data_IF_504159632902
#
_entry.id   IF_504159632902
#
_cell.length_a   1.000
_cell.length_b   1.000
_cell.length_c   1.000
_cell.angle_alpha   90.00
_cell.angle_beta   90.00
_cell.angle_gamma   90.00
#
_symmetry.space_group_name_H-M   'P 1'
#
loop_
_entity.id
_entity.type
_entity.pdbx_description
1 polymer ?
#
# COMPACT_ATOMS: atom_id res chain seq x y z
N UNK A 1 -2.56 -9.49 9.04
CA UNK A 1 -3.31 -8.95 7.83
C UNK A 1 -1.62 -9.43 7.18
N UNK A 2 -2.27 -10.23 5.66
CA UNK A 2 -1.43 -10.13 4.79
C UNK A 2 -0.83 -8.80 4.00
N UNK A 3 0.57 -8.59 3.09
CA UNK A 3 0.89 -7.27 2.76
C UNK A 3 -0.53 -6.63 1.86
N UNK A 4 -1.04 -7.39 1.01
CA UNK A 4 -1.56 -7.67 -0.21
C UNK A 4 -3.63 -7.13 0.52
N UNK A 5 -3.72 -7.74 1.97
CA UNK A 5 -4.92 -7.54 2.81
C UNK A 5 -4.63 -5.72 3.01
N UNK A 6 -3.71 -5.81 3.72
CA UNK A 6 -3.64 -4.56 4.07
C UNK A 6 -3.48 -3.35 3.03
N UNK A 7 -2.20 -3.32 2.21
CA UNK A 7 -2.85 -2.69 1.05
C UNK A 7 -4.35 -2.43 0.37
N UNK A 8 -4.98 -3.24 0.24
CA UNK A 8 -6.37 -2.74 -0.30
C UNK A 8 -7.14 -2.35 0.57
N UNK A 9 -6.96 -2.77 2.11
CA UNK A 9 -7.82 -1.62 2.80
C UNK A 9 -6.98 -0.40 2.75
N UNK A 10 -5.72 0.04 2.74
CA UNK A 10 -5.32 1.20 2.61
C UNK A 10 -6.03 1.93 1.53
N UNK A 11 -5.94 1.68 0.05
CA UNK A 11 -6.44 1.96 -1.35
C UNK A 11 -7.75 2.82 -1.31
N UNK A 12 -8.10 2.15 -0.07
CA UNK A 12 -9.51 2.98 0.07
C UNK A 12 -9.92 3.84 0.79
N UNK A 13 -8.96 4.60 0.98
CA UNK A 13 -8.94 5.72 1.79
C UNK A 13 -8.80 6.46 0.97
N UNK A 14 -8.80 7.98 1.18
CA UNK A 14 -9.23 8.74 0.42
C UNK A 14 -7.60 9.84 0.66
N UNK A 15 -6.88 10.30 -0.34
CA UNK A 15 -5.34 10.48 -0.52
C UNK A 15 -4.35 9.56 0.21
N UNK A 16 -4.36 8.39 0.00
CA UNK A 16 -3.60 7.09 0.87
C UNK A 16 -2.53 6.95 0.41
N UNK A 17 -1.61 7.79 -0.49
CA UNK A 17 -0.56 7.69 -0.86
C UNK A 17 0.04 8.69 -0.54
N UNK A 18 -0.69 9.83 0.43
CA UNK A 18 0.10 11.18 0.23
C UNK A 18 1.81 11.36 0.96
N UNK A 19 1.62 10.88 2.21
CA UNK A 19 2.84 10.86 2.71
C UNK A 19 3.81 9.76 2.06
N UNK A 20 3.66 9.09 1.06
CA UNK A 20 4.27 7.98 0.69
C UNK A 20 5.64 8.60 -0.22
N UNK A 21 6.57 8.21 -1.19
CA UNK A 21 7.78 8.74 -1.77
C UNK A 21 7.56 8.32 -3.31
N UNK A 22 6.16 8.59 -3.45
CA UNK A 22 5.72 8.45 -4.49
C UNK A 22 4.78 9.31 -5.00
N UNK A 23 4.87 9.84 -6.51
CA UNK A 23 4.17 10.69 -7.06
C UNK A 23 2.98 10.09 -7.35
N UNK A 24 1.79 11.09 -7.17
CA UNK A 24 0.01 11.08 -7.45
C UNK A 24 -0.13 9.98 -8.58
N UNK A 25 0.47 9.99 -9.57
CA UNK A 25 0.10 9.13 -10.63
C UNK A 25 0.32 8.06 -10.69
N UNK A 26 1.92 8.03 -9.90
CA UNK A 26 2.23 6.67 -10.14
C UNK A 26 1.71 5.69 -8.54
N UNK A 27 0.92 6.50 -7.83
CA UNK A 27 0.08 6.00 -6.86
C UNK A 27 -1.20 5.14 -7.87
N UNK A 28 -1.94 6.21 -8.21
CA UNK A 28 -2.94 5.50 -9.79
C UNK A 28 -2.86 4.90 -10.23
N UNK A 29 -2.02 4.23 -10.97
CA UNK A 29 -1.68 3.71 -11.58
C UNK A 29 -1.00 2.06 -10.95
N UNK A 30 -0.41 2.24 -9.78
CA UNK A 30 -0.62 1.18 -9.01
C UNK A 30 -1.70 0.38 -8.20
N UNK A 31 -2.46 1.34 -7.54
CA UNK A 31 -3.68 0.85 -7.43
C UNK A 31 -4.96 0.69 -9.04
N UNK A 32 -4.78 0.91 -9.57
CA UNK A 32 -5.72 0.72 -10.83
C UNK A 32 -4.96 -0.88 -11.37
N UNK A 33 -3.98 -1.35 -11.45
CA UNK A 33 -2.95 -2.45 -11.65
C UNK A 33 -3.44 -3.31 -10.86
N UNK A 34 -3.12 -3.37 -9.39
CA UNK A 34 -3.62 -3.87 -8.15
C UNK A 34 -5.05 -4.72 -8.38
N UNK A 35 -6.14 -3.88 -8.73
CA UNK A 35 -7.72 -3.81 -8.84
C UNK A 35 -7.82 -4.71 -9.79
N UNK A 36 -7.09 -4.63 -10.92
CA UNK A 36 -7.09 -5.88 -12.32
C UNK A 36 -6.38 -6.87 -12.44
N UNK A 37 -5.95 -7.17 -10.43
CA UNK A 37 -4.89 -8.19 -10.49
C UNK A 37 -3.51 -8.67 -10.71
N UNK A 38 -3.54 -7.11 -11.53
CA UNK A 38 -1.70 -6.89 -11.54
C UNK A 38 -0.94 -7.03 -10.21
N UNK A 39 0.16 -7.57 -10.89
CA UNK A 39 1.65 -7.45 -9.15
C UNK A 39 2.13 -6.05 -9.29
N UNK A 40 1.76 -5.32 -8.13
CA UNK A 40 2.75 -4.29 -7.83
C UNK A 40 4.02 -4.99 -6.65
N UNK A 41 4.93 -4.02 -7.22
CA UNK A 41 6.43 -4.92 -6.35
C UNK A 41 6.17 -4.41 -4.90
N UNK A 42 6.08 -5.16 -4.05
CA UNK A 42 6.21 -5.48 -3.38
C UNK A 42 6.47 -3.97 -1.95
N UNK A 43 8.07 -3.60 -2.04
CA UNK A 43 8.64 -2.81 -2.27
C UNK A 43 7.82 -1.26 -2.14
N UNK A 44 6.65 -0.98 -2.94
CA UNK A 44 5.74 0.06 -2.96
C UNK A 44 4.89 -0.11 -2.27
N UNK A 45 4.64 -1.33 -1.57
CA UNK A 45 3.29 -1.73 -1.25
C UNK A 45 3.79 -1.24 0.19
N UNK A 46 4.76 -1.93 0.78
CA UNK A 46 5.67 -1.58 1.89
C UNK A 46 5.88 -0.05 2.31
N UNK A 47 6.33 0.40 0.89
CA UNK A 47 6.12 2.11 1.10
C UNK A 47 4.82 3.10 1.55
N UNK A 48 4.27 2.82 0.33
CA UNK A 48 2.45 3.28 0.85
C UNK A 48 2.46 2.59 2.47
N UNK A 49 2.30 1.29 3.14
CA UNK A 49 1.82 1.02 4.39
C UNK A 49 2.62 1.87 5.43
N UNK A 50 3.85 1.97 5.21
CA UNK A 50 5.27 2.48 6.07
C UNK A 50 4.34 3.78 6.09
N UNK A 51 4.36 4.77 5.06
CA UNK A 51 4.28 6.31 4.68
C UNK A 51 2.52 6.70 5.69
N UNK A 52 1.08 5.31 5.64
CA UNK A 52 0.12 4.90 6.47
C UNK A 52 0.18 5.21 7.69
N UNK A 53 1.49 4.84 8.37
CA UNK A 53 1.93 4.10 9.91
C UNK A 53 1.61 2.86 10.14
N UNK A 54 1.68 2.05 8.84
CA UNK A 54 1.28 0.64 9.39
C UNK A 54 2.87 0.46 9.49
N UNK A 55 2.69 -1.00 10.58
CA UNK A 55 4.03 -1.59 11.03
C UNK A 55 4.19 -2.64 10.81
N UNK A 56 5.22 -3.26 9.70
CA UNK A 56 5.32 -4.35 9.76
C UNK A 56 6.00 -5.40 11.16
N UNK A 57 4.68 -6.23 11.26
CA UNK A 57 5.07 -7.15 12.87
C UNK A 57 6.14 -8.14 12.51
N UNK A 58 6.10 -8.53 11.18
CA UNK A 58 6.14 -9.94 11.01
C UNK A 58 6.53 -9.59 9.31
N UNK A 59 7.69 -10.28 8.36
CA UNK A 59 7.34 -10.18 6.92
C UNK A 59 6.22 -10.15 5.91
N UNK A 60 5.40 -11.07 6.93
CA UNK A 60 3.54 -11.67 7.00
C UNK A 60 2.36 -10.81 7.04
N UNK A 61 2.81 -9.88 8.15
CA UNK A 61 1.73 -9.43 8.90
C UNK A 61 2.29 -8.15 9.48
N UNK A 62 1.53 -7.35 9.13
CA UNK A 62 0.81 -5.88 9.06
C UNK A 62 -0.30 -5.83 10.16
N UNK A 63 -0.15 -4.60 10.91
CA UNK A 63 -0.86 -3.47 11.98
C UNK A 63 -0.88 -2.61 11.96
N UNK A 64 -2.33 -1.69 11.89
CA UNK A 64 -2.63 -0.35 11.94
C UNK A 64 -2.08 -0.06 13.35
N UNK A 65 -1.18 0.86 13.73
CA UNK A 65 -1.58 1.59 14.84
C UNK A 65 -1.97 2.98 15.31
#
# INVERSE_FOLDING_TARGET
>A
MTLEDSFRELIKQRKWYVNSLRSPIQAKYDKATFQKGGKVPEERIRDYLAAAGWKCVQPELWEKT
#
